data_IF_566581217827
#
_entry.id   IF_566581217827
#
_cell.length_a   1.000
_cell.length_b   1.000
_cell.length_c   1.000
_cell.angle_alpha   90.00
_cell.angle_beta   90.00
_cell.angle_gamma   90.00
#
_symmetry.space_group_name_H-M   'P 1'
#
loop_
_entity.id
_entity.type
_entity.pdbx_description
1 polymer ?
#
# COMPACT_ATOMS: atom_id res chain seq x y z
N UNK A 1 55.27 13.23 -47.71
CA UNK A 1 54.68 13.77 -49.13
C UNK A 1 53.12 12.53 -48.51
N UNK A 2 51.93 13.52 -48.29
CA UNK A 2 51.09 12.98 -48.05
C UNK A 2 50.57 14.63 -47.83
N UNK A 3 49.61 14.89 -48.76
CA UNK A 3 48.58 15.41 -48.76
C UNK A 3 47.18 15.39 -47.62
N UNK A 4 46.75 16.51 -46.99
CA UNK A 4 45.97 17.60 -47.38
C UNK A 4 44.80 17.54 -47.99
N UNK A 5 43.43 17.65 -47.45
CA UNK A 5 42.76 18.61 -46.78
C UNK A 5 41.56 18.50 -47.04
N UNK A 6 40.78 19.48 -46.15
CA UNK A 6 39.26 19.82 -46.34
C UNK A 6 37.90 18.18 -45.80
N UNK A 7 36.79 18.41 -45.34
CA UNK A 7 36.63 19.91 -44.75
C UNK A 7 35.19 19.49 -44.72
N UNK A 8 34.06 19.01 -43.90
CA UNK A 8 33.12 19.41 -44.14
C UNK A 8 32.34 19.49 -42.67
N UNK A 9 31.68 20.56 -42.20
CA UNK A 9 31.00 21.03 -41.60
C UNK A 9 29.30 20.83 -41.83
N UNK A 10 28.78 19.94 -40.87
CA UNK A 10 27.41 19.80 -40.78
C UNK A 10 26.94 19.95 -39.65
N UNK A 11 26.02 21.29 -39.86
CA UNK A 11 24.98 21.59 -39.06
C UNK A 11 23.63 21.12 -38.85
N UNK A 12 23.18 21.16 -37.56
CA UNK A 12 21.99 20.93 -36.95
C UNK A 12 20.93 21.50 -38.21
N UNK A 13 19.71 21.01 -38.14
CA UNK A 13 18.59 21.55 -38.06
C UNK A 13 17.22 21.01 -37.46
N UNK A 14 17.86 21.50 -36.20
CA UNK A 14 16.57 21.26 -35.15
C UNK A 14 15.14 21.62 -36.20
N UNK A 15 14.17 20.77 -35.86
CA UNK A 15 12.90 20.37 -36.07
C UNK A 15 12.38 19.53 -35.68
N UNK A 16 11.37 18.96 -34.56
CA UNK A 16 10.65 18.06 -34.18
C UNK A 16 9.59 18.80 -33.49
N UNK A 17 8.61 19.77 -34.31
CA UNK A 17 7.48 20.31 -34.07
C UNK A 17 6.04 19.54 -33.32
N UNK A 18 6.40 19.40 -32.10
CA UNK A 18 5.56 18.94 -31.04
C UNK A 18 4.32 19.63 -31.48
N UNK A 19 3.04 18.65 -31.68
CA UNK A 19 2.24 19.03 -31.48
C UNK A 19 1.50 20.65 -30.62
N UNK A 20 1.41 21.33 -30.37
CA UNK A 20 0.62 21.75 -29.21
C UNK A 20 -0.29 21.53 -28.27
N UNK A 21 -0.44 20.68 -27.42
CA UNK A 21 -0.86 19.71 -26.33
C UNK A 21 -1.98 20.98 -25.99
N UNK A 22 -3.17 21.04 -26.73
CA UNK A 22 -4.61 21.67 -26.59
C UNK A 22 -5.13 21.49 -25.53
N UNK A 23 -4.65 22.21 -24.34
CA UNK A 23 -5.35 22.39 -22.68
C UNK A 23 -6.56 22.96 -22.72
N UNK A 24 -7.19 21.54 -23.08
CA UNK A 24 -8.59 21.92 -22.86
C UNK A 24 -9.33 22.29 -21.67
N UNK A 25 -8.62 23.52 -21.55
CA UNK A 25 -9.57 24.24 -20.00
C UNK A 25 -10.35 23.36 -19.29
N UNK A 26 -10.30 23.21 -18.19
CA UNK A 26 -11.40 22.25 -17.20
C UNK A 26 -12.61 23.19 -17.09
N UNK A 27 -13.18 23.19 -17.43
CA UNK A 27 -14.67 23.86 -17.25
C UNK A 27 -14.68 23.48 -15.58
N UNK A 28 -14.25 24.92 -14.85
CA UNK A 28 -14.11 25.30 -13.67
C UNK A 28 -15.85 24.80 -12.87
N UNK A 29 -16.28 24.01 -12.20
CA UNK A 29 -17.55 23.77 -11.68
C UNK A 29 -17.85 25.47 -11.06
N UNK A 30 -19.70 25.29 -11.24
CA UNK A 30 -20.06 26.64 -11.24
C UNK A 30 -19.74 27.20 -9.99
N UNK A 31 -19.15 28.21 -9.12
CA UNK A 31 -20.03 28.89 -7.98
C UNK A 31 -17.89 29.39 -7.01
N UNK A 32 -17.16 28.39 -8.06
CA UNK A 32 -15.53 28.80 -6.82
C UNK A 32 -14.73 29.81 -7.32
N UNK A 33 -14.51 30.92 -6.76
CA UNK A 33 -13.78 31.53 -7.20
C UNK A 33 -12.26 31.33 -6.49
N UNK A 34 -11.59 31.54 -7.63
CA UNK A 34 -10.09 31.47 -7.81
C UNK A 34 -9.05 31.91 -6.90
N UNK A 35 -9.81 33.16 -5.71
CA UNK A 35 -8.86 33.77 -5.04
C UNK A 35 -8.73 33.29 -3.47
N UNK A 36 -9.90 32.29 -3.20
CA UNK A 36 -9.99 31.63 -2.17
C UNK A 36 -9.12 29.89 -1.97
N UNK A 37 -8.48 29.41 -3.32
CA UNK A 37 -7.96 28.34 -3.53
C UNK A 37 -6.86 28.80 -4.00
N UNK A 38 -6.05 30.56 -3.06
CA UNK A 38 -4.56 30.81 -3.08
C UNK A 38 -3.37 29.48 -2.43
N UNK A 39 -2.66 28.84 -3.12
CA UNK A 39 -2.38 27.78 -2.00
C UNK A 39 -2.55 26.47 -3.05
N UNK A 40 -3.47 26.47 -3.12
CA UNK A 40 -3.65 24.70 -3.89
C UNK A 40 -3.12 24.44 -5.30
N UNK A 41 -2.57 25.42 -5.82
CA UNK A 41 -1.55 25.02 -6.59
C UNK A 41 -0.12 24.35 -6.07
N UNK A 42 0.29 25.06 -5.45
CA UNK A 42 1.18 24.41 -4.09
C UNK A 42 1.19 23.60 -3.65
N UNK A 43 0.30 23.48 -2.91
CA UNK A 43 -0.20 21.70 -2.55
C UNK A 43 -0.52 20.87 -3.10
N UNK A 44 -1.13 21.03 -4.76
CA UNK A 44 -0.87 20.23 -5.60
C UNK A 44 0.34 19.63 -6.23
N UNK A 45 1.10 20.89 -6.41
CA UNK A 45 2.52 21.05 -6.81
C UNK A 45 3.66 19.85 -5.87
N UNK A 46 3.10 19.90 -4.37
CA UNK A 46 3.75 19.39 -3.37
C UNK A 46 3.28 17.88 -3.54
N UNK A 47 2.15 17.68 -3.30
CA UNK A 47 1.36 16.44 -3.52
C UNK A 47 1.47 15.68 -4.60
N UNK A 48 2.24 16.40 -6.06
CA UNK A 48 2.47 15.45 -7.07
C UNK A 48 3.83 15.38 -7.61
N UNK A 49 4.75 16.11 -6.95
CA UNK A 49 6.04 16.49 -6.86
C UNK A 49 7.16 15.11 -6.38
N UNK A 50 6.00 15.01 -5.29
CA UNK A 50 6.99 13.69 -4.63
C UNK A 50 6.19 12.61 -4.43
N UNK A 51 5.06 11.91 -5.01
CA UNK A 51 4.18 11.07 -4.89
C UNK A 51 3.76 10.76 -3.03
N UNK A 52 4.67 10.45 -2.44
CA UNK A 52 4.35 9.48 -0.73
C UNK A 52 3.90 10.78 -0.16
N UNK A 53 3.34 11.82 -0.91
CA UNK A 53 2.28 12.72 0.41
C UNK A 53 1.03 12.87 0.10
N UNK A 54 0.40 11.59 -0.93
CA UNK A 54 -0.90 11.89 -1.57
C UNK A 54 -1.71 11.58 -0.62
N UNK A 55 -1.87 12.64 0.54
CA UNK A 55 -2.84 12.34 1.46
C UNK A 55 -4.29 13.41 1.30
N UNK A 56 -5.55 12.32 1.25
CA UNK A 56 -6.66 13.27 0.89
C UNK A 56 -7.78 12.70 1.99
N UNK A 57 -8.42 13.12 2.63
CA UNK A 57 -10.38 12.87 2.84
C UNK A 57 -10.76 11.82 2.11
N UNK A 58 -10.97 10.85 3.52
CA UNK A 58 -11.83 9.88 2.25
C UNK A 58 -13.39 10.05 2.29
N UNK A 59 -13.64 10.84 3.20
CA UNK A 59 -15.10 11.42 3.43
C UNK A 59 -16.12 10.54 3.40
N UNK A 60 -15.82 9.41 4.52
CA UNK A 60 -16.73 8.37 4.92
C UNK A 60 -17.93 8.72 5.22
N UNK A 61 -18.09 9.63 6.08
CA UNK A 61 -19.74 10.17 6.99
C UNK A 61 -20.75 10.21 5.05
N UNK A 62 -19.91 11.06 4.65
CA UNK A 62 -20.45 11.68 3.05
C UNK A 62 -21.19 10.49 2.58
N UNK A 63 -19.87 9.63 2.11
CA UNK A 63 -19.79 8.21 1.31
C UNK A 63 -21.04 7.24 1.67
N UNK A 64 -21.21 6.97 2.88
CA UNK A 64 -22.02 6.28 3.58
C UNK A 64 -23.70 7.00 3.60
N UNK A 65 -23.30 8.44 3.67
CA UNK A 65 -25.00 8.89 3.58
C UNK A 65 -25.77 8.76 1.80
N UNK A 66 -24.47 8.87 0.96
CA UNK A 66 -24.69 8.52 -0.42
C UNK A 66 -25.16 7.25 -0.57
N UNK A 67 -24.54 6.41 -0.09
CA UNK A 67 -24.80 4.65 -0.28
C UNK A 67 -26.44 4.31 0.35
N UNK A 68 -26.62 5.22 1.73
CA UNK A 68 -27.53 4.56 2.07
C UNK A 68 -28.79 5.39 1.10
N UNK A 69 -28.63 6.73 0.72
CA UNK A 69 -29.97 6.93 0.19
C UNK A 69 -29.88 6.59 -1.56
N UNK A 70 -29.12 5.70 -1.78
CA UNK A 70 -29.21 5.23 -3.19
C UNK A 70 -29.95 3.56 -2.93
N UNK A 71 -29.92 3.30 -1.55
CA UNK A 71 -30.22 2.15 -1.03
C UNK A 71 -31.71 2.19 -0.65
N UNK A 72 -32.09 3.79 -0.13
CA UNK A 72 -33.41 3.70 -0.10
C UNK A 72 -34.11 3.89 -1.29
N UNK A 73 -33.80 4.71 -2.28
CA UNK A 73 -33.97 4.36 -3.62
C UNK A 73 -34.42 2.92 -4.43
N UNK A 74 -33.31 2.10 -4.48
CA UNK A 74 -33.42 0.62 -4.62
C UNK A 74 -35.10 0.14 -3.60
N UNK A 75 -34.76 0.22 -2.76
CA UNK A 75 -36.29 -0.07 -1.83
C UNK A 75 -37.44 0.08 -2.02
N UNK A 76 -37.09 1.73 -2.66
CA UNK A 76 -38.90 2.03 -3.09
C UNK A 76 -39.26 1.14 -4.22
N UNK A 77 -38.13 1.20 -5.34
CA UNK A 77 -38.40 0.63 -6.43
C UNK A 77 -38.86 -0.99 -6.31
N UNK A 78 -38.22 -1.61 -5.54
CA UNK A 78 -38.86 -2.88 -4.99
C UNK A 78 -39.68 -3.19 -4.46
N UNK A 79 -40.48 -2.41 -3.50
CA UNK A 79 -41.98 -2.15 -3.06
C UNK A 79 -43.29 -1.64 -4.33
N UNK A 80 -42.78 -1.37 -5.09
CA UNK A 80 -43.17 -0.48 -6.48
C UNK A 80 -43.55 -2.15 -7.45
N UNK A 81 -42.41 -2.95 -7.81
CA UNK A 81 -42.30 -3.55 -8.09
C UNK A 81 -43.29 -4.76 -7.36
N UNK A 82 -43.54 -5.16 -6.13
CA UNK A 82 -44.01 -6.50 -5.36
C UNK A 82 -45.48 -5.87 -5.46
N UNK A 83 -45.42 -4.80 -5.58
CA UNK A 83 -47.37 -4.68 -5.38
C UNK A 83 -47.77 -4.62 -6.79
N UNK A 84 -46.88 -4.08 -8.41
CA UNK A 84 -46.89 -4.79 -9.58
C UNK A 84 -47.00 -6.39 -9.82
N UNK A 85 -46.56 -7.21 -9.04
CA UNK A 85 -46.29 -8.28 -9.43
C UNK A 85 -47.88 -8.98 -8.99
N UNK A 86 -47.98 -8.72 -7.82
CA UNK A 86 -49.29 -8.95 -6.91
C UNK A 86 -50.38 -8.46 -7.97
N UNK A 87 -50.68 -7.13 -8.68
CA UNK A 87 -51.61 -7.34 -9.42
C UNK A 87 -51.52 -8.09 -10.17
N UNK A 88 -50.59 -8.65 -11.51
CA UNK A 88 -50.38 -9.37 -12.51
C UNK A 88 -50.60 -10.76 -12.00
N UNK A 89 -50.37 -10.92 -10.72
CA UNK A 89 -50.52 -12.66 -10.49
C UNK A 89 -52.35 -13.00 -10.34
N UNK A 90 -53.10 -11.57 -10.02
CA UNK A 90 -54.09 -11.78 -9.78
C UNK A 90 -55.02 -11.31 -10.78
N UNK A 91 -54.38 -11.41 -12.43
CA UNK A 91 -55.11 -11.10 -13.23
C UNK A 91 -55.08 -10.21 -13.90
N UNK A 92 -55.09 -8.66 -12.71
CA UNK A 92 -55.18 -7.87 -13.37
C UNK A 92 -54.12 -6.84 -13.44
N UNK A 93 -52.98 -7.19 -13.94
CA UNK A 93 -51.83 -6.03 -13.46
C UNK A 93 -51.36 -6.10 -15.24
N UNK A 94 -50.74 -5.17 -15.64
CA UNK A 94 -49.79 -4.64 -16.57
C UNK A 94 -48.58 -5.08 -17.15
N UNK A 95 -48.24 -6.52 -17.63
CA UNK A 95 -46.60 -6.60 -17.65
C UNK A 95 -45.96 -5.60 -18.17
N UNK A 96 -46.27 -4.62 -19.15
CA UNK A 96 -45.38 -3.51 -19.35
C UNK A 96 -44.85 -2.75 -17.92
N UNK A 97 -45.87 -2.60 -17.29
CA UNK A 97 -45.11 -1.64 -15.67
C UNK A 97 -44.36 -2.41 -14.93
N UNK A 98 -44.47 -3.77 -14.94
CA UNK A 98 -43.58 -4.36 -14.35
C UNK A 98 -41.95 -4.70 -15.10
N UNK A 99 -42.50 -4.29 -16.15
CA UNK A 99 -40.93 -4.53 -16.92
C UNK A 99 -40.39 -3.20 -17.23
N UNK A 100 -41.17 -2.00 -16.74
CA UNK A 100 -40.68 -0.80 -16.80
C UNK A 100 -40.29 -0.38 -15.62
N UNK A 101 -40.65 -1.20 -14.27
CA UNK A 101 -40.29 -1.05 -12.92
C UNK A 101 -39.46 -1.88 -12.84
N UNK A 102 -38.78 -3.24 -13.48
CA UNK A 102 -37.35 -3.70 -13.30
C UNK A 102 -36.44 -3.21 -14.62
N UNK A 103 -36.85 -2.17 -15.35
CA UNK A 103 -35.60 -1.20 -15.92
C UNK A 103 -35.12 -0.47 -14.90
N UNK A 104 -36.17 0.15 -14.24
CA UNK A 104 -36.03 1.10 -13.19
C UNK A 104 -35.00 0.76 -11.98
N UNK A 105 -35.03 -0.78 -11.83
CA UNK A 105 -34.26 -1.30 -10.60
C UNK A 105 -32.90 -1.70 -11.07
N UNK A 106 -32.75 -2.30 -12.57
CA UNK A 106 -31.82 -2.44 -12.56
C UNK A 106 -30.58 -1.00 -12.94
N UNK A 107 -30.99 -0.20 -13.85
CA UNK A 107 -30.52 1.30 -13.48
C UNK A 107 -29.99 1.95 -12.16
N UNK A 108 -30.94 1.93 -11.15
CA UNK A 108 -30.86 2.05 -9.60
C UNK A 108 -29.94 0.92 -9.05
N UNK A 109 -30.01 -0.33 -9.16
CA UNK A 109 -28.97 -1.18 -8.58
C UNK A 109 -27.27 -0.90 -9.24
N UNK A 110 -27.47 -0.63 -10.63
CA UNK A 110 -26.72 -0.27 -11.08
C UNK A 110 -25.50 1.18 -10.26
N UNK A 111 -26.46 2.23 -10.06
CA UNK A 111 -25.89 3.27 -9.95
C UNK A 111 -25.37 2.87 -7.94
N UNK A 112 -26.25 1.56 -7.45
CA UNK A 112 -25.60 1.24 -5.71
C UNK A 112 -24.55 0.87 -6.14
N UNK A 113 -24.73 -0.36 -6.51
CA UNK A 113 -23.03 -1.25 -6.51
C UNK A 113 -22.30 -0.91 -7.56
N UNK A 114 -22.28 -0.85 -8.45
CA UNK A 114 -21.39 -0.55 -9.73
C UNK A 114 -20.25 0.88 -9.00
N UNK A 115 -21.41 1.60 -9.02
CA UNK A 115 -21.27 2.90 -8.63
C UNK A 115 -20.58 3.29 -7.07
N UNK A 116 -21.74 3.36 -6.47
CA UNK A 116 -21.50 3.72 -4.73
C UNK A 116 -20.73 3.01 -3.70
N UNK A 117 -20.83 1.55 -4.19
CA UNK A 117 -20.25 0.53 -3.08
C UNK A 117 -19.36 0.26 -3.34
N UNK A 118 -19.01 -0.03 -4.83
CA UNK A 118 -17.34 0.05 -5.21
C UNK A 118 -16.47 1.20 -5.00
N UNK A 119 -17.22 2.18 -5.36
CA UNK A 119 -15.90 3.60 -5.06
C UNK A 119 -16.18 3.67 -2.94
N UNK A 120 -16.73 3.32 -2.34
CA UNK A 120 -16.96 3.36 -1.26
C UNK A 120 -15.67 2.14 -0.60
N UNK A 121 -15.68 1.08 -1.53
CA UNK A 121 -15.09 0.18 -1.19
C UNK A 121 -13.29 0.31 -1.44
N UNK A 122 -13.26 0.73 -2.48
CA UNK A 122 -11.97 1.24 -2.83
C UNK A 122 -11.42 2.19 -1.81
N UNK A 123 -12.36 3.32 -1.25
CA UNK A 123 -12.37 4.54 -0.60
C UNK A 123 -11.45 3.67 0.77
N UNK A 124 -12.02 2.78 1.40
CA UNK A 124 -11.94 1.98 2.69
C UNK A 124 -11.35 0.96 2.40
N UNK A 125 -10.25 0.51 1.60
CA UNK A 125 -9.21 -0.15 0.76
C UNK A 125 -8.12 0.16 1.06
N UNK A 126 -8.41 2.08 1.62
CA UNK A 126 -7.08 2.45 0.98
C UNK A 126 -6.42 2.43 2.55
N UNK A 127 -4.70 2.83 2.37
CA UNK A 127 -4.31 2.67 3.83
C UNK A 127 -4.69 4.15 4.12
N UNK A 128 -4.35 3.98 6.26
CA UNK A 128 -4.60 5.18 6.51
C UNK A 128 -2.74 6.05 6.58
N UNK A 129 -2.81 6.80 6.68
CA UNK A 129 -1.60 7.69 6.60
C UNK A 129 -0.65 7.47 7.83
N UNK A 130 0.57 7.58 7.32
CA UNK A 130 1.35 7.39 9.14
C UNK A 130 0.99 8.57 9.65
N UNK A 131 1.34 8.67 11.18
CA UNK A 131 1.65 9.45 11.55
C UNK A 131 3.12 10.68 11.59
N UNK A 132 3.88 9.92 11.15
CA UNK A 132 5.22 10.85 10.92
C UNK A 132 4.49 11.65 9.43
N UNK A 133 4.23 11.06 8.12
CA UNK A 133 3.57 11.64 6.63
C UNK A 133 2.65 12.81 7.17
N UNK A 134 1.55 12.60 8.29
CA UNK A 134 0.75 13.43 8.41
C UNK A 134 1.45 14.91 9.24
N UNK A 135 2.49 14.43 10.36
CA UNK A 135 3.54 15.46 11.28
C UNK A 135 4.25 16.33 10.11
N UNK A 136 5.04 15.68 8.90
CA UNK A 136 6.08 16.27 7.47
C UNK A 136 5.08 17.41 6.91
N UNK A 137 3.76 16.82 6.27
CA UNK A 137 3.00 17.59 6.07
C UNK A 137 2.38 19.14 6.62
N UNK A 138 1.69 18.46 7.83
CA UNK A 138 1.48 19.82 8.76
C UNK A 138 2.84 20.94 9.12
N UNK A 139 4.55 20.14 9.13
CA UNK A 139 5.27 21.03 9.18
C UNK A 139 5.93 21.77 7.91
N UNK A 140 5.18 21.39 6.75
CA UNK A 140 5.99 22.10 5.22
C UNK A 140 4.13 22.84 5.10
N UNK A 141 3.19 22.57 5.64
CA UNK A 141 1.78 23.62 5.82
C UNK A 141 2.29 24.35 6.49
N UNK A 142 2.63 24.36 7.86
CA UNK A 142 2.85 25.61 8.70
C UNK A 142 4.07 26.53 8.19
N UNK A 143 5.18 26.23 7.82
CA UNK A 143 6.04 26.48 6.86
C UNK A 143 6.25 27.21 5.83
N UNK A 144 5.07 26.68 5.31
CA UNK A 144 4.60 28.01 4.35
C UNK A 144 3.86 29.39 4.45
N UNK A 145 3.32 29.09 5.90
CA UNK A 145 2.19 30.30 6.49
C UNK A 145 0.51 29.51 5.96
N UNK A 146 0.50 28.78 5.49
CA UNK A 146 -0.84 27.67 5.35
C UNK A 146 -1.62 27.96 6.79
N UNK A 147 -2.59 28.21 6.64
CA UNK A 147 -3.47 28.19 8.14
C UNK A 147 -3.87 26.69 8.59
N UNK A 148 -2.56 26.07 8.97
CA UNK A 148 -2.71 24.46 8.85
C UNK A 148 -2.98 23.84 10.33
N UNK A 149 -4.34 23.22 10.42
CA UNK A 149 -4.68 22.22 11.40
C UNK A 149 -5.62 21.59 11.30
N UNK A 150 -5.68 20.38 10.39
CA UNK A 150 -6.17 19.33 9.89
C UNK A 150 -6.82 19.19 10.99
N UNK A 151 -8.30 19.25 11.44
CA UNK A 151 -8.88 19.23 12.28
C UNK A 151 -8.22 17.85 13.40
N UNK A 152 -8.52 17.17 14.63
CA UNK A 152 -8.37 16.17 14.67
C UNK A 152 -9.35 15.21 14.11
N UNK A 153 -10.45 15.84 14.08
CA UNK A 153 -11.39 14.76 14.09
C UNK A 153 -11.58 14.66 12.73
N UNK A 154 -10.64 14.95 12.05
CA UNK A 154 -10.72 14.20 10.28
C UNK A 154 -9.46 13.50 10.13
N UNK A 155 -8.65 13.64 11.13
CA UNK A 155 -7.37 12.63 11.03
C UNK A 155 -7.40 10.96 11.14
N UNK A 156 -8.82 10.15 11.61
CA UNK A 156 -9.11 9.39 11.35
C UNK A 156 -9.64 9.13 9.66
N UNK A 157 -10.03 10.21 9.02
CA UNK A 157 -10.89 10.06 7.60
C UNK A 157 -10.27 10.33 6.81
N UNK A 158 -8.85 10.49 7.04
CA UNK A 158 -7.60 10.74 6.17
C UNK A 158 -6.90 9.50 5.53
N UNK A 159 -6.48 8.78 4.31
CA UNK A 159 -6.09 7.97 3.69
C UNK A 159 -5.02 8.43 2.88
N UNK A 160 -4.30 7.18 2.18
CA UNK A 160 -2.76 7.71 1.45
C UNK A 160 -3.06 6.99 0.14
N UNK A 161 -2.82 7.49 -0.97
CA UNK A 161 -3.03 6.52 -2.19
C UNK A 161 -1.37 6.35 -2.01
N UNK A 162 -0.55 6.10 -1.75
CA UNK A 162 0.59 5.31 -1.52
C UNK A 162 0.83 4.23 -0.39
N UNK A 163 0.67 3.33 -0.89
CA UNK A 163 0.60 1.74 -0.47
C UNK A 163 2.39 1.44 0.40
N UNK A 164 3.15 2.23 -0.38
CA UNK A 164 4.67 1.82 0.47
C UNK A 164 5.05 2.62 1.60
N UNK A 165 4.25 3.81 1.92
CA UNK A 165 4.77 4.62 2.79
C UNK A 165 3.73 3.66 4.18
N UNK A 166 2.75 2.64 4.03
CA UNK A 166 2.29 2.66 4.96
C UNK A 166 2.46 1.14 5.98
N UNK A 167 4.05 0.96 5.50
CA UNK A 167 4.83 -0.04 6.08
C UNK A 167 5.52 0.40 7.47
N UNK A 168 4.95 1.10 8.20
CA UNK A 168 5.78 1.76 9.66
C UNK A 168 5.90 0.43 10.55
N UNK A 169 6.74 -0.29 10.29
CA UNK A 169 7.54 -1.65 11.20
C UNK A 169 8.34 -1.35 11.62
N UNK A 170 9.27 -1.73 12.90
CA UNK A 170 10.63 -1.53 13.36
C UNK A 170 11.64 -1.69 12.00
N UNK A 171 11.25 -2.65 11.43
CA UNK A 171 12.31 -2.74 9.63
C UNK A 171 12.19 -1.68 9.28
N UNK A 172 11.53 -1.17 8.67
CA UNK A 172 11.19 -0.20 7.94
C UNK A 172 12.14 1.32 8.74
N UNK A 173 11.75 1.47 10.37
CA UNK A 173 12.17 2.12 10.89
C UNK A 173 13.99 2.28 10.64
N UNK A 174 14.56 1.39 11.05
CA UNK A 174 15.90 0.42 11.21
C UNK A 174 16.52 1.13 9.65
N UNK A 175 15.68 0.78 8.34
CA UNK A 175 16.21 0.77 7.54
C UNK A 175 15.95 2.38 6.72
N UNK A 176 14.92 2.83 7.39
CA UNK A 176 15.07 4.35 7.41
C UNK A 176 16.40 5.12 7.99
N UNK A 177 16.51 4.56 9.18
CA UNK A 177 17.89 4.85 10.07
C UNK A 177 19.58 4.74 9.61
N UNK A 178 19.37 3.28 8.39
CA UNK A 178 20.37 2.75 8.13
C UNK A 178 20.38 3.34 6.60
N UNK A 179 19.62 3.72 6.01
CA UNK A 179 19.64 5.02 4.49
C UNK A 179 19.51 5.68 4.82
N UNK A 180 19.66 6.71 5.83
CA UNK A 180 20.19 8.28 6.04
C UNK A 180 21.44 8.00 6.35
N UNK A 181 22.13 6.96 7.18
CA UNK A 181 23.60 7.15 7.99
C UNK A 181 23.90 6.50 6.30
N UNK A 182 23.87 5.81 5.13
CA UNK A 182 24.76 5.43 4.05
C UNK A 182 24.63 6.67 3.02
N UNK A 183 23.40 7.27 2.98
CA UNK A 183 23.16 8.44 2.00
C UNK A 183 23.05 9.47 2.84
N UNK A 184 24.30 9.80 4.25
CA UNK A 184 23.74 11.35 4.78
C UNK A 184 24.84 12.33 3.74
N UNK A 185 25.65 12.31 3.01
CA UNK A 185 26.70 12.91 2.41
C UNK A 185 25.65 13.20 1.07
N UNK A 186 24.48 13.03 0.60
CA UNK A 186 23.51 13.23 -0.54
C UNK A 186 22.11 13.72 0.08
N UNK A 187 21.74 13.79 1.25
CA UNK A 187 20.69 14.38 1.29
C UNK A 187 20.69 16.01 0.83
N UNK A 188 19.74 15.85 -0.13
CA UNK A 188 19.71 17.80 -0.49
C UNK A 188 18.40 17.96 -0.14
N UNK A 189 18.96 19.21 0.79
CA UNK A 189 17.65 20.13 1.47
C UNK A 189 17.34 20.69 0.65
N UNK A 190 15.98 20.32 -0.41
CA UNK A 190 15.17 21.02 -0.98
C UNK A 190 13.84 21.38 0.29
N UNK A 191 13.49 22.97 0.28
CA UNK A 191 12.21 23.05 1.06
C UNK A 191 12.43 22.70 2.81
N UNK A 192 13.75 22.78 3.32
CA UNK A 192 13.50 22.57 4.77
C UNK A 192 13.14 21.98 5.35
N UNK A 193 13.16 20.10 5.01
CA UNK A 193 12.84 19.28 5.35
C UNK A 193 13.97 18.52 4.98
N UNK A 194 14.80 17.29 5.50
CA UNK A 194 15.77 16.49 5.13
C UNK A 194 14.73 15.45 4.78
N UNK A 195 14.49 15.07 3.13
CA UNK A 195 14.05 14.31 2.80
C UNK A 195 14.62 13.31 2.27
N UNK A 196 14.51 11.95 2.20
CA UNK A 196 15.06 10.60 1.71
C UNK A 196 14.61 10.40 0.41
N UNK A 197 14.32 10.55 -0.59
CA UNK A 197 14.00 9.28 -1.86
C UNK A 197 12.93 8.13 -1.35
N UNK A 198 11.67 7.71 -1.47
CA UNK A 198 11.20 6.58 -0.95
C UNK A 198 11.32 5.63 -1.23
N UNK A 199 11.92 6.02 -2.92
CA UNK A 199 12.64 4.34 -3.90
C UNK A 199 13.78 4.02 -2.85
N UNK A 200 14.46 4.84 -2.59
CA UNK A 200 15.68 4.42 -1.94
C UNK A 200 15.66 3.36 -0.38
N UNK A 201 14.90 4.20 0.44
CA UNK A 201 14.39 3.67 1.33
C UNK A 201 13.52 2.10 1.38
N UNK A 202 12.75 2.00 0.39
CA UNK A 202 12.56 0.43 -0.04
C UNK A 202 13.67 -0.08 -0.73
N UNK A 203 14.66 0.35 -1.64
CA UNK A 203 15.48 -0.68 -1.78
C UNK A 203 16.67 -1.07 -1.05
N UNK A 204 17.04 0.07 -0.02
CA UNK A 204 17.46 -0.41 1.30
C UNK A 204 16.70 -1.37 2.07
N UNK A 205 15.45 -1.16 2.22
CA UNK A 205 14.97 -1.99 3.35
C UNK A 205 14.69 -3.48 2.59
N UNK A 206 14.68 -3.65 1.24
CA UNK A 206 14.55 -4.63 0.19
C UNK A 206 16.01 -5.20 0.72
N UNK A 207 16.92 -4.78 0.73
CA UNK A 207 18.28 -4.97 0.77
C UNK A 207 18.73 -5.85 2.07
N UNK A 208 18.07 -5.02 3.37
CA UNK A 208 18.46 -5.40 4.58
C UNK A 208 17.51 -6.90 4.56
N UNK A 209 16.16 -6.55 4.45
CA UNK A 209 15.85 -8.07 4.48
C UNK A 209 16.02 -9.26 3.83
N UNK A 210 16.71 -9.46 2.65
CA UNK A 210 17.22 -10.23 1.83
C UNK A 210 18.75 -10.61 2.51
N UNK A 211 19.63 -9.35 3.54
CA UNK A 211 20.75 -9.85 4.28
C UNK A 211 19.97 -10.84 5.27
N UNK A 212 19.05 -10.06 5.90
CA UNK A 212 18.67 -10.73 7.88
C UNK A 212 18.06 -11.83 7.49
N UNK A 213 17.13 -11.96 6.70
CA UNK A 213 16.58 -13.62 6.89
C UNK A 213 17.68 -14.84 6.44
N UNK A 214 18.51 -14.75 5.62
CA UNK A 214 18.89 -16.21 5.65
C UNK A 214 20.24 -16.13 6.81
N UNK A 215 20.65 -15.26 7.52
CA UNK A 215 21.05 -15.05 8.73
C UNK A 215 20.46 -15.70 10.27
N UNK A 216 19.29 -15.39 10.15
CA UNK A 216 18.11 -15.91 11.16
C UNK A 216 17.92 -17.23 11.22
N UNK A 217 18.38 -17.36 9.48
CA UNK A 217 17.40 -18.94 8.93
C UNK A 217 18.80 -20.06 9.32
N UNK A 218 20.15 -19.50 9.42
CA UNK A 218 21.76 -20.44 9.36
C UNK A 218 22.10 -20.11 10.98
N UNK A 219 21.57 -19.31 11.78
CA UNK A 219 21.98 -19.33 12.92
C UNK A 219 21.70 -20.57 13.65
N UNK A 220 20.48 -21.00 13.59
CA UNK A 220 19.83 -22.19 14.49
C UNK A 220 20.93 -23.74 13.55
N UNK A 221 20.79 -23.60 12.45
CA UNK A 221 21.40 -25.06 11.81
C UNK A 221 23.04 -24.95 12.66
N UNK A 222 23.52 -23.68 12.56
CA UNK A 222 25.24 -23.66 13.20
C UNK A 222 25.11 -24.25 14.34
N UNK A 223 24.30 -23.46 15.55
CA UNK A 223 23.99 -23.70 16.72
C UNK A 223 24.04 -25.55 16.95
N UNK A 224 23.23 -26.05 16.24
CA UNK A 224 22.84 -27.43 16.37
C UNK A 224 24.00 -28.30 15.99
N UNK A 225 24.72 -27.73 14.95
CA UNK A 225 26.20 -28.70 14.92
C UNK A 225 27.15 -28.43 16.01
N UNK A 226 27.07 -27.66 16.90
CA UNK A 226 28.12 -27.95 17.87
C UNK A 226 27.09 -28.60 18.87
N UNK A 227 25.92 -28.75 19.02
CA UNK A 227 25.01 -29.51 20.05
C UNK A 227 25.36 -30.97 20.16
N UNK A 228 25.92 -31.81 21.08
CA UNK A 228 25.59 -33.38 20.92
C UNK A 228 24.67 -33.83 21.63
N UNK A 229 23.77 -33.85 22.21
CA UNK A 229 22.88 -34.02 23.03
C UNK A 229 21.50 -33.84 22.25
N UNK A 230 20.65 -34.97 21.87
CA UNK A 230 19.61 -34.77 21.06
C UNK A 230 18.25 -33.77 21.47
N UNK A 231 18.16 -34.08 23.09
CA UNK A 231 16.95 -33.50 24.06
C UNK A 231 17.06 -32.10 23.78
N UNK A 232 18.69 -31.46 23.67
CA UNK A 232 19.14 -30.25 23.87
C UNK A 232 18.81 -29.64 21.96
N UNK A 233 19.00 -30.58 21.18
CA UNK A 233 18.52 -29.85 19.84
C UNK A 233 17.15 -29.47 19.89
N UNK A 234 16.40 -30.40 20.43
CA UNK A 234 15.04 -30.59 20.13
C UNK A 234 14.81 -28.95 21.05
N UNK A 235 14.84 -28.84 21.98
CA UNK A 235 14.64 -27.98 22.95
C UNK A 235 15.37 -26.22 22.07
N UNK A 236 16.38 -26.39 21.47
CA UNK A 236 16.99 -25.36 20.73
C UNK A 236 15.89 -25.21 19.41
N UNK A 237 15.90 -26.16 18.58
CA UNK A 237 14.74 -25.97 17.52
C UNK A 237 13.20 -25.25 17.94
N UNK A 238 12.92 -25.71 19.03
CA UNK A 238 11.82 -25.34 19.82
C UNK A 238 11.97 -24.03 19.74
N UNK A 239 12.55 -23.22 20.73
CA UNK A 239 13.09 -22.05 21.18
C UNK A 239 13.21 -21.44 19.68
N UNK A 240 13.93 -21.94 19.03
CA UNK A 240 14.12 -20.92 17.39
C UNK A 240 13.12 -21.11 16.79
N UNK A 241 12.01 -21.56 16.98
CA UNK A 241 10.61 -21.44 15.80
C UNK A 241 9.72 -20.51 16.79
N UNK A 242 9.72 -20.53 17.74
CA UNK A 242 8.90 -19.31 18.85
C UNK A 242 9.58 -18.40 18.57
N UNK A 243 10.82 -18.11 18.84
CA UNK A 243 10.83 -16.65 18.54
C UNK A 243 11.40 -16.10 17.34
N UNK A 244 11.11 -17.08 16.32
CA UNK A 244 11.19 -16.56 15.03
C UNK A 244 9.67 -16.65 14.37
N UNK A 245 8.83 -16.60 14.99
CA UNK A 245 7.37 -16.07 14.98
C UNK A 245 7.03 -15.28 15.72
N UNK A 246 7.70 -15.00 16.45
CA UNK A 246 7.57 -13.58 17.55
C UNK A 246 8.26 -12.94 16.62
N UNK A 247 9.34 -13.04 15.74
CA UNK A 247 10.16 -11.50 15.30
C UNK A 247 9.36 -11.46 13.65
N UNK A 248 8.73 -12.22 12.89
CA UNK A 248 7.64 -12.00 11.85
C UNK A 248 6.37 -12.03 12.25
N UNK A 249 5.98 -11.55 13.73
CA UNK A 249 4.22 -10.99 14.47
C UNK A 249 5.16 -9.18 14.73
N UNK A 250 6.18 -9.14 15.12
CA UNK A 250 7.05 -7.65 15.11
C UNK A 250 6.87 -7.34 13.50
N UNK A 251 7.21 -8.15 12.64
CA UNK A 251 7.24 -7.61 11.18
C UNK A 251 5.60 -7.16 10.53
N UNK A 252 4.74 -7.69 11.23
CA UNK A 252 3.77 -7.19 10.47
C UNK A 252 3.12 -7.78 9.50
N UNK A 253 4.39 -8.97 9.12
CA UNK A 253 3.70 -10.11 7.96
C UNK A 253 2.33 -10.35 8.09
N UNK A 254 1.85 -10.67 6.62
CA UNK A 254 0.40 -11.16 6.70
C UNK A 254 0.45 -12.77 7.90
N UNK A 255 -1.22 -12.81 8.19
CA UNK A 255 -1.09 -14.18 9.20
C UNK A 255 -0.43 -15.29 7.64
N UNK A 256 -0.61 -15.46 6.69
CA UNK A 256 -0.29 -16.44 5.57
C UNK A 256 1.21 -16.50 5.21
N UNK A 257 1.20 -15.46 5.40
CA UNK A 257 3.03 -15.27 5.45
C UNK A 257 3.76 -15.72 6.76
N UNK A 258 3.36 -15.37 7.32
CA UNK A 258 4.32 -15.73 9.19
C UNK A 258 3.73 -17.22 9.09
N UNK A 259 2.51 -18.00 8.77
CA UNK A 259 2.32 -19.16 8.86
C UNK A 259 3.60 -20.20 7.41
N UNK A 260 3.26 -19.61 6.62
CA UNK A 260 4.07 -20.36 5.17
C UNK A 260 5.60 -20.31 5.91
N UNK A 261 6.54 -19.22 6.26
CA UNK A 261 7.24 -19.09 6.70
C UNK A 261 8.51 -19.46 7.58
N UNK A 262 7.05 -19.82 8.82
CA UNK A 262 7.26 -20.76 9.82
C UNK A 262 7.36 -22.33 9.61
N UNK A 263 6.04 -22.38 9.00
CA UNK A 263 6.29 -24.12 8.30
C UNK A 263 7.23 -24.05 7.23
N UNK A 264 7.74 -23.26 6.78
CA UNK A 264 8.99 -24.04 5.86
C UNK A 264 10.26 -23.85 6.76
N UNK A 265 10.34 -22.70 7.28
CA UNK A 265 11.25 -23.19 8.69
C UNK A 265 11.80 -24.65 9.57
N UNK A 266 10.32 -24.48 9.91
CA UNK A 266 10.17 -26.09 10.81
C UNK A 266 10.87 -27.47 9.90
N UNK A 267 10.21 -27.30 8.89
CA UNK A 267 10.19 -28.13 7.90
C UNK A 267 12.02 -28.51 7.98
N UNK A 268 13.03 -27.35 7.23
CA UNK A 268 14.22 -27.79 7.23
C UNK A 268 14.38 -27.97 8.52
N UNK A 269 14.41 -27.33 9.71
CA UNK A 269 15.33 -27.80 11.07
C UNK A 269 14.97 -29.42 11.63
N UNK A 270 13.66 -29.94 11.15
CA UNK A 270 13.57 -31.33 11.38
C UNK A 270 14.22 -32.24 10.19
N UNK A 271 14.08 -32.00 9.58
CA UNK A 271 14.82 -32.74 8.26
C UNK A 271 16.73 -32.66 9.17
N UNK A 272 17.45 -31.57 9.16
CA UNK A 272 18.66 -31.17 9.69
C UNK A 272 18.73 -31.87 11.18
N UNK A 273 17.57 -31.98 12.17
CA UNK A 273 17.43 -33.02 13.07
C UNK A 273 17.52 -34.03 12.76
N UNK A 274 16.76 -34.96 11.95
CA UNK A 274 16.61 -35.94 11.48
C UNK A 274 18.00 -37.18 11.19
N UNK A 275 19.10 -36.07 10.18
CA UNK A 275 20.02 -36.36 9.93
C UNK A 275 21.21 -36.92 11.00
N UNK A 276 20.94 -35.58 11.92
CA UNK A 276 22.21 -35.53 13.12
C UNK A 276 21.60 -36.87 14.27
N UNK A 277 20.13 -37.18 14.55
CA UNK A 277 19.80 -38.51 14.76
C UNK A 277 20.34 -39.08 14.56
N UNK A 278 20.25 -39.93 13.44
CA UNK A 278 20.89 -40.93 12.51
C UNK A 278 21.76 -41.47 12.87
N UNK A 279 23.54 -40.27 12.43
CA UNK A 279 24.24 -40.33 12.66
C UNK A 279 25.02 -40.91 14.20
N UNK A 280 24.16 -39.89 14.85
CA UNK A 280 24.22 -40.55 16.72
C UNK A 280 24.09 -41.81 17.21
N UNK A 281 23.25 -42.60 16.09
CA UNK A 281 22.33 -44.26 16.92
C UNK A 281 23.51 -44.93 16.14
N UNK A 282 24.39 -44.90 15.51
CA UNK A 282 24.86 -45.94 15.08
C UNK A 282 26.43 -46.27 15.75
N UNK A 283 26.14 -46.19 17.33
CA UNK A 283 27.24 -46.97 17.89
C UNK A 283 27.72 -48.12 17.79
N UNK A 284 29.22 -48.80 17.76
CA UNK A 284 29.42 -49.84 18.06
C UNK A 284 28.88 -50.57 19.11
N UNK A 285 28.34 -51.63 19.39
CA UNK A 285 27.89 -52.18 20.53
C UNK A 285 26.65 -52.80 20.95
N UNK A 286 26.26 -53.81 19.68
CA UNK A 286 26.03 -55.37 20.64
C UNK A 286 26.71 -56.39 19.75
N UNK A 287 27.95 -56.63 20.23
CA UNK A 287 28.68 -58.27 19.96
C UNK A 287 28.92 -58.62 21.50
N UNK A 288 28.18 -59.22 22.56
CA UNK A 288 28.24 -60.10 23.09
C UNK A 288 26.99 -61.17 23.69
#
# INVERSE_FOLDING_TARGET
>A
IGTGGVGDMNRHPSNSSRPARTTTPCLAAPGYSLEEHKGFREIADYMSGEGDYIIVRRFGALRFRDMLCKEAQVMEVEVQLAEEDGKVLQGGGDVEMVRKSMRKLDLKLKAYVDDALERCHRAYTMPRPSARSLGEINTWLSTRGFPSHIPERFQEDMITLDRALVTDGLITRFAALIARLLFWREVTRKSGVDQLPAHRAILVSRALISLIAPVILLVPVVLLCYLKQLWVQIVVVAVATVTSSFVMMVAKAGNAEVFMATSAYAAVMVVFLGTVANVSGDGPGRGR
#
